data_IF_614960182256
#
_entry.id   IF_614960182256
#
_cell.length_a   1.000
_cell.length_b   1.000
_cell.length_c   1.000
_cell.angle_alpha   90.00
_cell.angle_beta   90.00
_cell.angle_gamma   90.00
#
_symmetry.space_group_name_H-M   'P 1'
#
loop_
_entity.id
_entity.type
_entity.pdbx_description
1 polymer ?
#
# COMPACT_ATOMS: atom_id res chain seq x y z
N UNK A 1 28.05 8.69 -32.29
CA UNK A 1 27.53 6.98 -32.59
C UNK A 1 26.14 7.14 -31.43
N UNK A 2 25.32 7.76 -31.61
CA UNK A 2 23.98 8.11 -31.21
C UNK A 2 23.46 6.35 -30.48
N UNK A 3 23.59 6.34 -29.28
CA UNK A 3 22.76 5.15 -28.62
C UNK A 3 21.50 5.77 -28.64
N UNK A 4 20.27 4.82 -29.53
CA UNK A 4 19.00 5.16 -29.51
C UNK A 4 18.48 4.33 -27.95
N UNK A 5 18.30 5.10 -26.84
CA UNK A 5 17.21 4.62 -25.70
C UNK A 5 16.40 3.69 -25.90
N UNK A 6 16.58 2.30 -25.23
CA UNK A 6 15.18 1.55 -25.91
C UNK A 6 13.70 1.99 -25.08
N UNK A 7 12.52 1.79 -26.23
CA UNK A 7 11.71 2.71 -26.01
C UNK A 7 10.98 1.87 -25.08
N UNK A 8 10.21 2.48 -24.52
CA UNK A 8 9.65 2.56 -22.64
C UNK A 8 8.45 1.23 -23.30
N UNK A 9 8.29 0.49 -22.54
CA UNK A 9 7.08 -0.56 -23.09
C UNK A 9 5.82 -0.11 -23.44
N UNK A 10 4.97 -0.32 -24.13
CA UNK A 10 3.48 0.49 -24.02
C UNK A 10 3.07 -0.39 -22.65
N UNK A 11 2.22 0.95 -22.58
CA UNK A 11 1.79 1.23 -20.63
C UNK A 11 0.86 0.02 -20.94
N UNK A 12 0.63 -1.14 -19.84
CA UNK A 12 -0.56 -1.95 -20.10
C UNK A 12 -1.93 -1.62 -19.84
N UNK A 13 -2.80 -2.01 -20.16
CA UNK A 13 -4.14 -1.63 -20.38
C UNK A 13 -4.46 -1.38 -18.82
N UNK A 14 -5.64 -0.54 -18.31
CA UNK A 14 -6.02 -0.12 -17.27
C UNK A 14 -6.51 -1.39 -16.72
N UNK A 15 -6.19 -2.25 -15.19
CA UNK A 15 -6.72 -3.23 -14.87
C UNK A 15 -8.39 -3.30 -14.60
N UNK A 16 -9.15 -4.08 -14.78
CA UNK A 16 -10.68 -3.81 -14.69
C UNK A 16 -10.65 -3.11 -13.35
N UNK A 17 -11.79 -2.66 -13.10
CA UNK A 17 -12.20 -1.56 -11.55
C UNK A 17 -12.90 -2.57 -10.77
N UNK A 18 -12.40 -2.72 -9.73
CA UNK A 18 -13.37 -3.77 -8.82
C UNK A 18 -14.40 -2.61 -8.25
N UNK A 19 -16.17 -3.06 -8.37
CA UNK A 19 -16.81 -2.28 -7.38
C UNK A 19 -16.98 -2.63 -5.96
N UNK A 20 -17.14 -1.49 -4.95
CA UNK A 20 -16.88 -1.78 -3.59
C UNK A 20 -17.17 -3.32 -3.46
N UNK A 21 -18.06 -3.58 -3.06
CA UNK A 21 -18.37 -5.03 -2.66
C UNK A 21 -17.73 -5.90 -3.59
N UNK A 22 -16.87 -5.91 -4.40
CA UNK A 22 -15.93 -7.07 -5.03
C UNK A 22 -14.57 -6.78 -4.21
N UNK A 23 -14.45 -5.72 -3.69
CA UNK A 23 -13.03 -5.07 -3.50
C UNK A 23 -13.25 -5.83 -1.64
N UNK A 24 -14.52 -5.27 -1.38
CA UNK A 24 -14.56 -6.00 0.05
C UNK A 24 -14.49 -7.23 0.23
N UNK A 25 -15.56 -8.23 -0.89
CA UNK A 25 -14.92 -10.01 -0.68
C UNK A 25 -13.57 -10.06 -1.43
N UNK A 26 -13.11 -9.65 -1.70
CA UNK A 26 -11.67 -10.34 -1.96
C UNK A 26 -10.71 -9.57 -0.82
N UNK A 27 -10.98 -8.81 0.17
CA UNK A 27 -9.78 -8.42 1.33
C UNK A 27 -10.59 -9.91 2.30
N UNK A 28 -12.27 -10.06 2.19
CA UNK A 28 -12.42 -11.28 3.08
C UNK A 28 -11.77 -12.46 2.91
N UNK A 29 -11.69 -12.86 1.44
CA UNK A 29 -11.05 -14.09 0.68
C UNK A 29 -9.19 -13.79 0.86
N UNK A 30 -8.78 -12.64 0.69
CA UNK A 30 -7.04 -12.63 1.23
C UNK A 30 -6.97 -13.01 2.76
N UNK A 31 -8.16 -12.14 3.96
CA UNK A 31 -8.19 -13.05 5.39
C UNK A 31 -8.34 -13.84 5.50
N UNK A 32 -9.16 -14.71 5.11
CA UNK A 32 -8.99 -16.36 5.49
C UNK A 32 -7.91 -17.43 4.69
N UNK A 33 -7.12 -16.41 3.76
CA UNK A 33 -6.11 -17.23 3.24
C UNK A 33 -5.40 -16.88 4.07
N UNK A 34 -4.83 -15.58 4.68
CA UNK A 34 -3.62 -15.86 5.27
C UNK A 34 -4.23 -16.67 6.99
N UNK A 35 -5.10 -16.23 7.39
CA UNK A 35 -5.76 -17.11 8.56
C UNK A 35 -5.70 -18.74 8.44
N UNK A 36 -5.55 -19.51 7.02
CA UNK A 36 -5.76 -20.46 6.68
C UNK A 36 -3.98 -20.97 6.19
N UNK A 37 -3.14 -20.19 6.17
CA UNK A 37 -1.55 -20.01 6.32
C UNK A 37 -1.15 -19.52 7.62
N UNK A 38 -1.94 -19.47 9.02
CA UNK A 38 -1.82 -18.42 9.82
C UNK A 38 0.00 -19.08 10.19
N UNK A 39 0.24 -20.37 10.08
CA UNK A 39 1.28 -20.74 11.35
C UNK A 39 2.92 -20.54 9.88
N UNK A 40 2.61 -20.36 8.62
CA UNK A 40 3.45 -19.98 7.91
C UNK A 40 3.58 -18.67 7.90
N UNK A 41 2.68 -17.94 8.22
CA UNK A 41 2.90 -16.29 8.42
C UNK A 41 3.78 -15.75 9.48
N UNK A 42 3.49 -16.49 10.76
CA UNK A 42 3.70 -16.16 11.78
C UNK A 42 5.33 -16.65 11.58
N UNK A 43 5.70 -17.89 10.97
CA UNK A 43 7.21 -18.06 10.73
C UNK A 43 7.89 -16.90 10.12
N UNK A 44 7.09 -16.51 8.76
CA UNK A 44 7.67 -15.44 7.92
C UNK A 44 7.78 -14.06 8.53
N UNK A 45 6.96 -13.60 9.53
CA UNK A 45 7.17 -12.52 10.31
C UNK A 45 8.11 -12.91 11.24
N UNK A 46 8.25 -13.73 11.61
CA UNK A 46 9.58 -13.58 13.10
C UNK A 46 10.76 -14.15 12.25
N UNK A 47 11.05 -14.50 11.24
CA UNK A 47 12.44 -14.45 10.52
C UNK A 47 12.53 -12.91 9.54
N UNK A 48 11.50 -12.30 9.56
CA UNK A 48 11.80 -11.36 8.62
C UNK A 48 11.88 -10.04 9.65
N UNK A 49 11.51 -9.75 10.56
CA UNK A 49 11.05 -8.82 11.58
C UNK A 49 12.07 -9.28 12.67
N UNK A 50 12.78 -10.13 12.79
CA UNK A 50 14.01 -10.67 14.22
C UNK A 50 12.99 -10.53 15.44
N UNK A 51 11.72 -10.66 15.55
CA UNK A 51 10.81 -10.66 17.15
C UNK A 51 10.55 -11.79 17.70
N UNK A 52 9.91 -11.90 18.23
CA UNK A 52 9.66 -13.14 19.34
C UNK A 52 8.42 -13.88 18.83
N UNK A 53 8.15 -15.10 19.07
CA UNK A 53 6.58 -15.90 18.31
C UNK A 53 5.32 -15.48 19.22
N UNK A 54 5.34 -15.10 20.33
CA UNK A 54 4.31 -13.76 20.75
C UNK A 54 4.20 -12.82 19.63
N UNK A 55 4.86 -12.16 19.38
CA UNK A 55 4.83 -10.94 19.19
C UNK A 55 4.32 -10.86 17.40
N UNK A 56 5.34 -11.88 16.95
CA UNK A 56 5.10 -12.34 15.71
C UNK A 56 3.16 -12.51 15.20
N UNK A 57 3.02 -13.59 16.40
CA UNK A 57 1.43 -14.05 16.24
C UNK A 57 0.29 -12.74 16.72
N UNK A 58 0.84 -11.91 17.52
CA UNK A 58 0.05 -10.77 17.63
C UNK A 58 0.28 -9.53 16.17
N UNK A 59 1.34 -9.65 15.38
CA UNK A 59 1.23 -8.84 14.67
C UNK A 59 0.49 -9.67 12.87
N UNK A 60 0.24 -10.86 13.06
CA UNK A 60 -0.20 -11.68 12.11
C UNK A 60 -2.09 -11.77 12.60
N UNK A 61 -2.23 -11.52 13.80
CA UNK A 61 -3.70 -11.65 14.24
C UNK A 61 -3.99 -9.95 13.71
N UNK A 62 -3.32 -9.05 14.24
CA UNK A 62 -3.67 -7.52 13.89
C UNK A 62 -3.94 -7.39 12.30
N UNK A 63 -2.88 -8.45 11.89
CA UNK A 63 -2.85 -8.18 10.32
C UNK A 63 -4.67 -8.80 9.46
N UNK A 64 -4.63 -9.95 10.00
CA UNK A 64 -6.41 -10.85 10.05
C UNK A 64 -7.39 -9.78 9.94
N UNK A 65 -7.25 -8.96 11.67
CA UNK A 65 -8.22 -7.89 11.27
C UNK A 65 -8.06 -6.83 11.07
N UNK A 66 -7.05 -5.87 10.40
CA UNK A 66 -6.85 -5.27 9.68
C UNK A 66 -7.46 -5.52 8.38
N UNK A 67 -7.05 -6.52 7.62
CA UNK A 67 -7.78 -6.55 6.53
C UNK A 67 -9.24 -6.54 6.60
N UNK A 68 -9.95 -7.67 7.49
CA UNK A 68 -11.09 -7.97 7.57
C UNK A 68 -11.99 -6.39 7.77
N UNK A 69 -11.17 -5.55 8.64
CA UNK A 69 -11.86 -4.08 9.14
C UNK A 69 -12.04 -3.21 7.64
N UNK A 70 -10.84 -3.18 6.80
CA UNK A 70 -10.99 -2.49 5.64
C UNK A 70 -11.98 -3.29 4.66
N UNK A 71 -12.30 -4.76 4.70
CA UNK A 71 -12.98 -5.11 3.92
C UNK A 71 -14.43 -4.52 4.19
N UNK A 72 -15.09 -4.65 5.24
CA UNK A 72 -16.23 -4.27 5.72
C UNK A 72 -15.96 -2.27 5.87
N UNK A 73 -15.28 -1.71 5.24
CA UNK A 73 -15.53 -0.24 4.99
C UNK A 73 -15.49 -0.05 3.89
N UNK A 74 -14.89 -1.42 2.65
CA UNK A 74 -15.05 -0.84 1.26
C UNK A 74 -16.24 -0.48 0.42
N UNK A 75 -17.38 -1.12 1.16
CA UNK A 75 -18.82 -0.41 -0.08
C UNK A 75 -19.36 0.96 1.10
N UNK A 76 -18.71 1.09 2.03
CA UNK A 76 -19.14 2.88 3.05
C UNK A 76 -18.02 3.43 2.52
N UNK A 77 -16.57 3.32 2.65
CA UNK A 77 -15.90 4.91 1.62
C UNK A 77 -16.66 5.31 0.40
N UNK A 78 -17.08 4.62 -0.58
CA UNK A 78 -17.89 5.43 -1.65
C UNK A 78 -19.01 6.52 -1.05
N UNK A 79 -19.59 6.40 -0.20
CA UNK A 79 -20.68 6.69 0.50
C UNK A 79 -20.21 7.84 1.45
N UNK A 80 -18.86 8.20 1.80
CA UNK A 80 -18.50 8.44 3.22
C UNK A 80 -17.65 9.61 2.51
N UNK A 81 -16.79 9.30 1.46
CA UNK A 81 -16.35 10.62 1.10
C UNK A 81 -16.67 9.97 -0.29
N UNK A 82 -17.97 11.11 -1.05
CA UNK A 82 -18.17 11.03 -1.95
C UNK A 82 -17.36 11.55 -3.03
N UNK A 83 -16.15 12.56 -2.20
CA UNK A 83 -14.87 12.77 -3.42
C UNK A 83 -14.72 11.55 -3.63
N UNK A 84 -14.54 10.22 -3.80
CA UNK A 84 -14.39 8.42 -4.24
C UNK A 84 -15.42 8.46 -5.88
N UNK A 85 -16.09 9.13 -5.72
CA UNK A 85 -16.54 9.30 -7.26
C UNK A 85 -15.31 9.35 -8.12
N UNK A 86 -14.08 9.91 -7.73
CA UNK A 86 -12.38 10.02 -8.56
C UNK A 86 -11.99 8.78 -7.33
N UNK A 87 -12.02 7.55 -7.95
CA UNK A 87 -11.18 6.72 -7.43
C UNK A 87 -9.61 7.47 -7.26
N UNK A 88 -8.51 6.49 -6.09
CA UNK A 88 -7.72 6.95 -5.81
C UNK A 88 -6.63 7.17 -7.03
N UNK A 89 -5.66 7.65 -7.28
CA UNK A 89 -4.69 7.37 -8.26
C UNK A 89 -3.65 6.11 -8.49
N UNK A 90 -2.67 5.66 -9.49
CA UNK A 90 -2.10 4.84 -8.89
C UNK A 90 -0.85 5.11 -7.83
N UNK A 91 -0.77 4.24 -6.74
CA UNK A 91 0.47 4.77 -5.56
C UNK A 91 1.02 4.00 -5.23
N UNK A 92 2.56 4.88 -5.14
CA UNK A 92 3.49 4.62 -4.40
C UNK A 92 3.23 4.41 -2.84
N UNK A 93 3.05 3.09 -2.34
CA UNK A 93 3.25 3.13 -0.62
C UNK A 93 4.76 3.03 -0.14
N UNK A 94 5.07 4.23 -0.02
CA UNK A 94 6.55 3.83 1.33
C UNK A 94 6.57 3.51 2.86
N UNK A 95 6.14 1.91 2.66
CA UNK A 95 5.82 1.32 3.59
C UNK A 95 6.61 1.62 5.10
N UNK A 96 6.02 1.91 6.44
CA UNK A 96 6.79 1.36 7.49
C UNK A 96 7.79 0.06 7.39
N UNK A 97 8.77 0.03 8.16
CA UNK A 97 9.15 -1.65 8.58
C UNK A 97 8.82 -2.60 9.05
N UNK A 98 7.75 -2.34 9.81
CA UNK A 98 6.78 -3.46 10.69
C UNK A 98 5.93 -3.39 10.08
N UNK A 99 5.62 -5.37 9.85
CA UNK A 99 4.42 -5.81 8.99
C UNK A 99 2.68 -5.91 9.39
N UNK A 100 2.82 -5.52 10.15
CA UNK A 100 1.32 -4.59 10.78
C UNK A 100 0.98 -3.51 10.54
N UNK A 101 1.57 -2.37 10.74
CA UNK A 101 1.56 -1.03 10.01
C UNK A 101 1.42 -1.00 8.25
N UNK A 102 2.74 -1.65 8.09
CA UNK A 102 2.46 -2.04 6.56
C UNK A 102 0.84 -2.87 5.48
N UNK A 103 0.45 -4.27 6.47
CA UNK A 103 -0.54 -4.45 6.16
C UNK A 103 -1.82 -3.73 6.45
N UNK A 104 -1.96 -2.55 7.38
CA UNK A 104 -2.95 -1.64 7.49
C UNK A 104 -3.16 -0.32 6.29
N UNK A 105 -1.60 0.01 6.13
CA UNK A 105 -1.90 0.71 4.79
C UNK A 105 -2.36 0.42 3.56
N UNK A 106 -2.15 -0.77 3.18
CA UNK A 106 -2.00 -1.50 2.20
C UNK A 106 -3.21 -1.74 1.92
N UNK A 107 -4.28 -2.36 2.64
CA UNK A 107 -5.46 -2.70 3.00
C UNK A 107 -6.25 -1.66 2.60
N UNK A 108 -5.91 -0.65 3.39
CA UNK A 108 -6.89 0.86 3.40
C UNK A 108 -6.57 1.14 2.25
N UNK A 109 -5.74 1.16 1.11
CA UNK A 109 -4.98 1.64 -0.02
C UNK A 109 -5.97 1.09 -0.89
N UNK A 110 -6.52 -0.53 -0.84
CA UNK A 110 -6.93 -1.39 -1.80
C UNK A 110 -8.58 -1.48 -1.88
N UNK A 111 -9.09 -0.75 -0.05
CA UNK A 111 -10.18 -1.02 0.15
C UNK A 111 -10.91 0.81 -0.49
N UNK A 112 -10.12 1.61 -0.45
CA UNK A 112 -10.12 2.91 -1.58
C UNK A 112 -10.13 2.79 -2.84
N UNK A 113 -9.78 1.09 -3.19
CA UNK A 113 -9.92 0.95 -4.88
C UNK A 113 -8.67 1.31 -5.14
N UNK A 114 -7.65 1.79 -4.86
CA UNK A 114 -6.67 2.30 -5.10
C UNK A 114 -5.57 0.92 -6.33
N UNK A 115 -4.66 1.55 -6.90
CA UNK A 115 -3.91 0.72 -7.15
C UNK A 115 -2.38 1.06 -6.56
N UNK A 116 -1.71 0.00 -6.33
CA UNK A 116 -0.83 0.26 -5.34
C UNK A 116 0.66 -0.54 -5.36
N UNK A 117 1.51 -0.13 -5.19
CA UNK A 117 3.00 -0.48 -5.15
C UNK A 117 3.54 -0.23 -3.89
N UNK A 118 3.68 -1.45 -2.87
CA UNK A 118 4.64 -0.96 -1.68
C UNK A 118 6.03 -1.51 -2.14
N UNK A 119 6.52 -0.62 -1.41
CA UNK A 119 8.11 -0.28 -1.34
C UNK A 119 8.44 -0.96 0.09
N UNK A 120 9.35 -2.09 0.07
CA UNK A 120 9.72 -3.21 0.96
C UNK A 120 10.07 -4.24 1.20
N UNK A 121 11.37 -4.46 2.00
CA UNK A 121 12.50 -5.58 1.58
C UNK A 121 11.67 -6.69 2.50
N UNK A 122 10.82 -6.83 3.26
CA UNK A 122 10.29 -8.01 4.01
C UNK A 122 9.43 -9.14 3.00
N UNK A 123 10.00 -10.49 3.48
CA UNK A 123 9.48 -11.31 2.94
C UNK A 123 8.10 -11.58 3.55
N UNK A 124 7.94 -11.53 4.62
CA UNK A 124 5.96 -11.11 5.44
C UNK A 124 5.53 -10.47 4.50
N UNK A 125 6.03 -9.30 3.97
CA UNK A 125 5.15 -8.50 3.40
C UNK A 125 4.53 -9.14 1.94
N UNK A 126 5.84 -8.96 1.04
CA UNK A 126 6.21 -10.28 -0.19
C UNK A 126 5.01 -11.39 -0.02
N UNK A 127 4.76 -12.24 0.79
CA UNK A 127 3.51 -13.32 1.11
C UNK A 127 2.53 -12.65 1.35
N UNK A 128 2.20 -11.33 1.86
CA UNK A 128 0.74 -10.77 2.19
C UNK A 128 0.59 -10.09 1.09
N UNK A 129 1.36 -9.68 -0.12
CA UNK A 129 1.24 -8.86 -1.42
C UNK A 129 0.84 -10.19 -2.54
N UNK A 130 1.47 -11.54 -2.34
CA UNK A 130 0.96 -12.22 -3.20
C UNK A 130 -0.15 -13.21 -3.17
N UNK A 131 -1.03 -13.14 -1.54
CA UNK A 131 -2.11 -13.48 -1.42
C UNK A 131 -3.44 -11.95 -1.74
N UNK A 132 -3.09 -10.99 -1.79
CA UNK A 132 -3.89 -9.95 -1.95
C UNK A 132 -3.73 -9.47 -3.46
N UNK A 133 -2.68 -10.08 -4.19
CA UNK A 133 -2.34 -10.16 -5.90
C UNK A 133 -3.27 -11.58 -5.96
N UNK A 134 -3.20 -11.98 -5.82
CA UNK A 134 -4.42 -13.78 -6.04
C UNK A 134 -5.95 -13.09 -5.83
N UNK A 135 -6.33 -12.47 -5.44
CA UNK A 135 -8.07 -12.23 -4.93
C UNK A 135 -8.08 -10.78 -5.46
N UNK A 136 -7.31 -10.39 -6.08
CA UNK A 136 -7.53 -8.64 -6.86
C UNK A 136 -6.88 -8.79 -8.68
N UNK A 137 -7.71 -7.81 -8.98
CA UNK A 137 -7.15 -8.00 -11.07
C UNK A 137 -5.87 -7.69 -10.87
N UNK A 138 -5.05 -8.06 -11.85
CA UNK A 138 -4.07 -7.63 -12.24
C UNK A 138 -3.34 -6.87 -11.78
N UNK A 139 -2.04 -6.58 -11.34
CA UNK A 139 -1.94 -5.11 -11.22
C UNK A 139 -2.31 -4.34 -10.57
N UNK A 140 -3.73 -4.76 -9.62
CA UNK A 140 -4.00 -3.65 -8.60
C UNK A 140 -2.96 -3.85 -7.10
N UNK A 141 -2.37 -4.58 -7.00
CA UNK A 141 -0.85 -4.48 -5.63
C UNK A 141 -0.08 -5.22 -6.24
N UNK A 142 1.34 -4.51 -5.89
CA UNK A 142 2.16 -4.83 -5.97
C UNK A 142 3.49 -4.75 -5.25
N UNK A 143 4.40 -5.57 -5.36
CA UNK A 143 6.05 -5.00 -4.21
C UNK A 143 7.24 -4.71 -4.90
N UNK A 144 7.96 -3.75 -4.81
CA UNK A 144 8.93 -3.48 -5.27
C UNK A 144 10.07 -3.05 -3.92
N UNK A 145 11.61 -3.68 -4.26
CA UNK A 145 12.35 -3.24 -2.98
C UNK A 145 12.82 -2.07 -3.10
N UNK A 146 13.18 -1.86 -1.27
CA UNK A 146 13.41 -0.23 -1.03
C UNK A 146 15.16 0.12 -1.61
N UNK A 147 15.27 -0.06 -2.89
CA UNK A 147 16.30 0.61 -3.10
C UNK A 147 16.25 1.85 -3.62
N UNK A 148 17.49 2.74 -3.74
CA UNK A 148 16.88 4.56 -4.12
C UNK A 148 16.41 4.83 -5.76
N UNK A 149 17.64 3.51 -6.48
CA UNK A 149 17.14 3.50 -7.96
C UNK A 149 16.11 2.95 -8.37
N UNK A 150 15.31 1.69 -7.82
CA UNK A 150 14.10 1.08 -7.99
C UNK A 150 12.82 1.88 -7.87
N UNK A 151 12.62 2.82 -6.25
CA UNK A 151 11.87 3.60 -5.81
C UNK A 151 11.87 4.90 -6.78
N UNK A 152 12.83 4.58 -7.18
CA UNK A 152 12.76 6.67 -8.35
C UNK A 152 12.03 5.96 -9.67
N UNK A 153 13.34 4.85 -10.26
CA UNK A 153 12.40 4.43 -11.48
C UNK A 153 10.82 3.71 -11.11
N UNK A 154 9.77 3.46 -10.40
CA UNK A 154 8.87 3.19 -10.22
C UNK A 154 8.02 4.62 -10.09
N UNK A 155 8.70 5.52 -9.83
CA UNK A 155 7.72 6.94 -9.89
C UNK A 155 7.30 7.38 -11.79
N UNK A 156 7.63 6.87 -12.70
CA UNK A 156 7.28 6.93 -13.85
C UNK A 156 5.77 6.35 -13.88
N UNK A 157 5.32 5.34 -13.13
CA UNK A 157 3.99 4.62 -13.01
C UNK A 157 3.05 4.80 -12.10
N UNK A 158 3.42 6.11 -11.07
CA UNK A 158 2.39 6.30 -10.11
C UNK A 158 2.00 7.60 -10.21
N UNK A 159 0.98 8.26 -9.63
CA UNK A 159 0.69 9.74 -9.32
C UNK A 159 0.67 9.91 -7.70
N UNK A 160 0.80 9.66 -7.17
CA UNK A 160 0.65 9.74 -5.78
C UNK A 160 2.29 8.76 -5.09
N UNK A 161 2.78 9.25 -3.96
CA UNK A 161 3.46 8.27 -3.28
C UNK A 161 3.31 8.90 -2.24
N UNK A 162 2.42 7.54 -1.49
CA UNK A 162 2.35 7.98 0.38
C UNK A 162 3.15 7.44 1.19
N UNK A 163 3.82 8.76 1.49
CA UNK A 163 5.42 8.37 3.00
C UNK A 163 4.96 8.73 3.90
N UNK A 164 3.14 8.75 4.26
CA UNK A 164 2.89 9.18 5.84
C UNK A 164 3.49 8.20 7.17
N UNK A 165 3.36 7.05 6.76
CA UNK A 165 3.74 5.99 7.69
C UNK A 165 5.33 5.48 7.25
N UNK A 166 6.21 6.18 6.68
CA UNK A 166 7.96 6.08 6.41
C UNK A 166 8.59 6.51 7.18
N UNK A 167 9.45 5.98 8.02
CA UNK A 167 10.40 6.47 8.59
C UNK A 167 11.58 6.51 7.93
N UNK A 168 12.12 5.98 7.16
CA UNK A 168 13.23 6.02 6.26
C UNK A 168 13.27 5.91 4.67
N UNK A 169 14.39 6.66 3.63
CA UNK A 169 14.04 6.52 2.43
C UNK A 169 13.26 7.20 2.70
N UNK A 170 12.17 8.38 2.56
CA UNK A 170 12.26 9.75 2.25
C UNK A 170 12.60 10.69 2.41
N UNK A 171 13.84 11.07 1.73
CA UNK A 171 15.11 11.60 1.72
C UNK A 171 14.65 12.81 0.62
N UNK A 172 15.64 13.98 0.72
CA UNK A 172 15.87 15.16 -0.06
C UNK A 172 16.36 14.63 -1.51
N UNK A 173 16.46 13.69 -2.65
CA UNK A 173 16.65 13.15 -3.37
C UNK A 173 15.47 12.52 -4.25
N UNK A 174 14.69 11.50 -3.33
CA UNK A 174 13.46 11.34 -3.44
C UNK A 174 12.46 12.37 -3.69
N UNK A 175 12.43 13.50 -2.84
CA UNK A 175 11.29 14.62 -3.00
C UNK A 175 11.96 15.04 -4.46
N UNK A 176 12.83 15.24 -4.92
CA UNK A 176 13.10 15.82 -5.89
C UNK A 176 12.70 15.34 -7.29
N UNK A 177 13.45 13.98 -7.09
CA UNK A 177 12.82 12.99 -8.32
C UNK A 177 11.30 13.24 -8.33
N UNK A 178 10.56 13.08 -7.05
CA UNK A 178 9.28 13.31 -7.06
C UNK A 178 8.64 14.25 -7.55
N UNK A 179 9.19 15.44 -7.45
CA UNK A 179 8.73 16.80 -8.19
C UNK A 179 8.89 17.03 -9.68
N UNK A 180 10.39 16.52 -10.19
CA UNK A 180 10.69 16.34 -11.62
C UNK A 180 9.89 15.29 -12.33
N UNK A 181 9.27 14.24 -11.88
CA UNK A 181 8.15 13.34 -12.19
C UNK A 181 6.86 14.02 -12.01
N UNK A 182 6.45 14.71 -11.08
CA UNK A 182 5.13 15.09 -11.11
C UNK A 182 4.02 14.47 -10.32
N UNK A 183 4.83 13.63 -9.26
CA UNK A 183 4.31 12.48 -8.17
C UNK A 183 3.88 13.75 -7.26
N UNK A 184 2.69 13.76 -6.85
CA UNK A 184 2.19 14.08 -5.71
C UNK A 184 3.03 13.48 -4.57
N UNK A 185 3.03 13.59 -3.20
CA UNK A 185 3.19 12.97 -2.24
C UNK A 185 2.75 13.66 -1.02
N UNK A 186 2.36 12.92 -0.74
CA UNK A 186 1.74 12.93 1.54
C UNK A 186 3.05 12.28 2.02
N UNK A 187 4.00 13.50 2.61
CA UNK A 187 4.81 13.10 3.41
C UNK A 187 5.21 12.67 4.93
N UNK A 188 5.88 11.83 5.25
CA UNK A 188 5.80 11.76 6.59
C UNK A 188 5.33 12.76 7.46
N UNK A 189 4.52 11.92 8.28
CA UNK A 189 4.14 12.12 9.64
C UNK A 189 5.03 12.09 10.83
N UNK A 190 4.82 12.61 11.93
CA UNK A 190 5.05 12.68 13.45
C UNK A 190 4.19 11.53 14.15
N UNK A 191 4.70 10.40 14.57
CA UNK A 191 3.88 9.01 14.68
C UNK A 191 2.61 9.68 15.76
N UNK A 192 2.87 10.54 16.44
CA UNK A 192 1.08 10.80 17.35
C UNK A 192 0.01 10.98 16.43
N UNK A 193 0.55 11.75 15.31
CA UNK A 193 -0.60 12.22 14.63
C UNK A 193 -0.92 11.35 13.56
N UNK A 194 0.38 10.42 13.12
CA UNK A 194 0.18 9.36 12.23
C UNK A 194 -1.52 8.04 13.24
N UNK A 195 -1.11 8.27 14.34
CA UNK A 195 -1.87 6.86 15.45
C UNK A 195 -3.09 7.94 15.69
N UNK A 196 -3.36 9.27 15.20
CA UNK A 196 -4.36 10.50 15.83
C UNK A 196 -5.24 10.05 14.33
N UNK A 197 -5.19 10.14 13.60
CA UNK A 197 -5.64 9.65 11.89
C UNK A 197 -6.22 8.64 12.34
N UNK A 198 -7.71 8.61 12.06
CA UNK A 198 -8.66 8.44 12.00
C UNK A 198 -8.36 7.91 10.68
N UNK A 199 -9.28 6.17 10.60
CA UNK A 199 -9.53 5.38 9.28
C UNK A 199 -9.69 6.38 7.69
N UNK A 200 -11.31 7.29 8.05
CA UNK A 200 -11.52 7.94 6.65
C UNK A 200 -10.39 9.49 6.36
N UNK A 201 -9.34 9.71 7.23
CA UNK A 201 -8.70 10.67 7.01
C UNK A 201 -7.42 9.67 6.64
N UNK A 202 -7.04 8.75 6.58
CA UNK A 202 -6.19 8.01 6.51
C UNK A 202 -6.29 7.39 4.85
N UNK A 203 -7.94 7.20 4.33
CA UNK A 203 -8.21 6.90 2.53
C UNK A 203 -8.24 8.52 2.37
N UNK A 204 -8.74 9.47 2.85
CA UNK A 204 -9.05 10.53 2.17
C UNK A 204 -8.00 11.61 1.65
N UNK A 205 -6.38 11.43 2.15
CA UNK A 205 -5.28 11.77 1.71
C UNK A 205 -4.75 10.93 0.39
N UNK A 206 -5.12 9.82 0.24
CA UNK A 206 -5.29 9.03 -1.06
C UNK A 206 -6.02 9.34 -1.95
N UNK A 207 -7.26 9.77 -2.02
CA UNK A 207 -8.19 10.44 -3.39
C UNK A 207 -7.65 11.91 -3.51
N UNK A 208 -7.45 12.84 -2.10
CA UNK A 208 -6.82 14.14 -2.63
C UNK A 208 -5.57 14.22 -3.20
N UNK A 209 -4.39 13.98 -2.42
CA UNK A 209 -3.37 14.03 -2.56
C UNK A 209 -2.91 15.12 -1.93
N UNK A 210 -4.10 16.04 -0.57
CA UNK A 210 -3.58 16.75 0.14
C UNK A 210 -3.22 16.43 1.16
N UNK A 211 -1.96 17.08 1.77
CA UNK A 211 -1.61 17.40 3.44
C UNK A 211 -2.34 18.17 3.53
N UNK A 212 -2.78 18.03 4.72
CA UNK A 212 -3.64 18.36 5.71
C UNK A 212 -2.34 19.83 6.11
N UNK A 213 -2.07 20.85 5.25
CA UNK A 213 -1.50 22.32 6.39
C UNK A 213 -2.20 22.74 7.41
N UNK A 214 -1.76 22.08 8.49
CA UNK A 214 -1.95 22.52 9.78
C UNK A 214 -1.32 24.52 9.90
#
# INVERSE_FOLDING_TARGET
MGETAPAAPPAAPPAPVLDPAHRGRALLAAAAEVEAGRTRFVDRVRRAHRCGITEAVTQVDGCIDAVVRWAGWADKLDLLLPAAARRPPPVAVLAPEDFLPTARVLCAALAAGARCVVVHDSAAVAALVEVLAAEFPAGAVARTDRDPGTVRGLLGGVALLDARAAREGYDADLRLACAEAGVRVLPPLPEEELLALGDLDLVAGLLTGATRTV
#
